data_IF_006287987013
#
_entry.id   IF_006287987013
#
_cell.length_a   1.000
_cell.length_b   1.000
_cell.length_c   1.000
_cell.angle_alpha   90.00
_cell.angle_beta   90.00
_cell.angle_gamma   90.00
#
_symmetry.space_group_name_H-M   'P 1'
#
loop_
_entity.id
_entity.type
_entity.pdbx_description
1 polymer ?
#
# COMPACT_ATOMS: atom_id res chain seq x y z
N UNK A 1 45.21 -53.57 -3.17
CA UNK A 1 44.21 -52.91 -1.94
C UNK A 1 43.27 -52.45 -3.38
N UNK A 2 41.77 -52.80 -3.50
CA UNK A 2 41.08 -52.12 -4.15
C UNK A 2 40.53 -50.44 -3.68
N UNK A 3 40.24 -49.64 -4.98
CA UNK A 3 40.27 -48.53 -4.38
C UNK A 3 38.59 -48.32 -4.45
N UNK A 4 38.33 -46.98 -3.43
CA UNK A 4 37.23 -46.63 -3.60
C UNK A 4 36.33 -46.32 -4.52
N UNK A 5 35.27 -46.37 -4.82
CA UNK A 5 33.91 -46.37 -5.49
C UNK A 5 33.97 -44.64 -5.86
N UNK A 6 33.50 -44.04 -7.20
CA UNK A 6 33.35 -43.03 -7.08
C UNK A 6 31.94 -42.19 -6.39
N UNK A 7 31.65 -41.34 -6.10
CA UNK A 7 30.66 -40.41 -5.19
C UNK A 7 30.41 -39.80 -6.51
N UNK A 8 28.56 -39.15 -6.01
CA UNK A 8 27.45 -39.21 -7.14
C UNK A 8 27.50 -37.46 -7.15
N UNK A 9 27.34 -36.97 -8.20
CA UNK A 9 27.65 -35.64 -8.75
C UNK A 9 26.59 -35.12 -7.97
N UNK A 10 26.49 -33.60 -7.64
CA UNK A 10 25.00 -33.36 -7.43
C UNK A 10 24.91 -31.98 -9.15
N UNK A 11 24.09 -32.35 -10.13
CA UNK A 11 23.22 -31.96 -10.79
C UNK A 11 22.23 -30.47 -10.63
N UNK A 12 22.17 -29.74 -10.85
CA UNK A 12 21.21 -28.51 -10.99
C UNK A 12 22.00 -27.76 -9.75
N UNK A 13 21.59 -26.39 -10.05
CA UNK A 13 20.41 -25.86 -10.72
C UNK A 13 20.66 -24.40 -11.39
N UNK A 14 19.88 -24.29 -12.81
CA UNK A 14 19.48 -23.26 -13.60
C UNK A 14 19.63 -21.68 -12.64
N UNK A 15 20.43 -20.71 -13.44
CA UNK A 15 20.68 -19.65 -13.09
C UNK A 15 19.38 -18.81 -12.55
N UNK A 16 19.04 -18.87 -10.94
CA UNK A 16 17.71 -18.38 -10.79
C UNK A 16 17.84 -16.65 -10.33
N UNK A 17 17.15 -15.87 -10.85
CA UNK A 17 17.84 -14.41 -10.35
C UNK A 17 17.55 -14.38 -8.75
N UNK A 18 19.06 -13.75 -8.15
CA UNK A 18 19.62 -13.25 -7.18
C UNK A 18 18.38 -12.70 -6.47
N UNK A 19 17.34 -13.14 -5.78
CA UNK A 19 16.45 -13.01 -4.37
C UNK A 19 17.21 -11.38 -3.82
N UNK A 20 16.98 -10.71 -4.67
CA UNK A 20 17.23 -9.07 -4.22
C UNK A 20 16.82 -9.53 -2.51
N UNK A 21 17.10 -9.13 -1.56
CA UNK A 21 16.50 -9.06 -0.29
C UNK A 21 15.57 -7.85 -0.15
N UNK A 22 14.42 -8.01 -0.14
CA UNK A 22 13.40 -6.72 -0.13
C UNK A 22 14.14 -5.33 0.24
N UNK A 23 14.88 -4.71 -0.81
CA UNK A 23 15.51 -3.42 -0.58
C UNK A 23 14.00 -2.60 -0.29
N UNK A 24 13.76 -2.88 1.22
CA UNK A 24 12.32 -1.83 1.62
C UNK A 24 13.21 -0.50 1.32
N UNK A 25 13.16 0.23 0.47
CA UNK A 25 13.20 1.62 0.59
C UNK A 25 12.18 2.10 2.05
N UNK A 26 13.12 2.54 2.79
CA UNK A 26 12.55 3.36 4.00
C UNK A 26 12.23 4.52 3.73
N UNK A 27 10.57 4.43 2.87
CA UNK A 27 10.25 5.84 2.86
C UNK A 27 9.80 5.96 4.44
N UNK A 28 10.23 6.78 4.94
CA UNK A 28 9.76 8.10 6.15
C UNK A 28 8.50 8.75 5.89
N UNK A 29 7.15 7.82 5.46
CA UNK A 29 6.26 8.97 5.42
C UNK A 29 5.05 8.11 4.44
N UNK A 30 5.36 6.80 4.14
CA UNK A 30 4.47 5.73 3.15
C UNK A 30 3.48 5.20 4.50
N UNK A 31 3.90 5.18 5.53
CA UNK A 31 3.13 3.97 6.74
C UNK A 31 2.87 4.84 7.62
N UNK A 32 2.16 6.27 7.61
CA UNK A 32 2.08 6.90 8.87
C UNK A 32 0.93 7.61 9.10
N UNK A 33 0.09 7.30 9.71
CA UNK A 33 -1.27 7.22 10.36
C UNK A 33 -1.77 7.54 11.30
N UNK A 34 -2.31 8.31 12.21
CA UNK A 34 -2.49 8.62 13.76
C UNK A 34 -3.54 8.05 14.33
N UNK A 35 -4.57 7.75 13.25
CA UNK A 35 -5.95 7.13 13.73
C UNK A 35 -6.33 6.21 13.67
N UNK A 36 -7.02 5.03 14.71
CA UNK A 36 -6.61 3.46 14.26
C UNK A 36 -7.24 2.72 13.56
N UNK A 37 -8.57 3.60 13.02
CA UNK A 37 -8.95 3.35 11.92
C UNK A 37 -8.12 3.39 10.44
N UNK A 38 -7.12 4.29 10.57
CA UNK A 38 -6.40 4.74 9.39
C UNK A 38 -6.79 5.48 8.81
N UNK A 39 -8.28 6.59 9.04
CA UNK A 39 -8.79 7.39 8.17
C UNK A 39 -8.10 8.29 7.83
N UNK A 40 -7.18 8.70 8.29
CA UNK A 40 -6.21 9.83 8.13
C UNK A 40 -5.04 9.37 7.24
N UNK A 41 -4.95 8.33 6.60
CA UNK A 41 -3.59 7.46 5.80
C UNK A 41 -3.41 8.10 4.57
N UNK A 42 -2.30 8.87 4.33
CA UNK A 42 -2.53 9.57 2.76
C UNK A 42 -1.07 9.02 2.18
N UNK A 43 -0.49 8.05 2.78
CA UNK A 43 0.32 7.40 2.05
C UNK A 43 0.30 6.60 0.59
N UNK A 44 1.51 5.89 -0.24
CA UNK A 44 1.18 5.53 -1.25
C UNK A 44 1.62 3.65 -1.41
N UNK A 45 0.93 3.30 -0.12
CA UNK A 45 0.89 1.44 -0.07
C UNK A 45 -0.25 1.58 -1.09
N UNK A 46 0.08 0.09 -1.91
CA UNK A 46 -0.79 -0.34 -3.25
C UNK A 46 -1.11 -1.95 -2.71
N UNK A 47 -1.04 -2.46 -2.25
CA UNK A 47 -0.43 -3.78 -1.82
C UNK A 47 -1.49 -4.04 -0.08
N UNK A 48 -2.19 -5.17 -0.28
CA UNK A 48 -2.79 -5.51 0.95
C UNK A 48 -1.99 -6.33 1.64
N UNK A 49 -1.89 -6.81 2.66
CA UNK A 49 -1.59 -7.74 3.78
C UNK A 49 -0.77 -9.13 3.05
N UNK A 50 -1.57 -9.62 2.37
CA UNK A 50 -1.15 -10.85 1.85
C UNK A 50 -0.50 -10.57 0.71
N UNK A 51 -0.03 -8.86 0.05
CA UNK A 51 0.48 -8.84 -1.08
C UNK A 51 -0.45 -9.10 -2.54
N UNK A 52 -1.53 -8.51 -2.34
CA UNK A 52 -2.45 -8.07 -3.73
C UNK A 52 -2.54 -6.87 -4.10
N UNK A 53 -2.25 -6.66 -5.21
CA UNK A 53 -1.81 -5.36 -6.09
C UNK A 53 -3.47 -4.86 -5.65
N UNK A 54 -3.46 -3.52 -5.44
CA UNK A 54 -4.84 -2.94 -5.50
C UNK A 54 -5.06 -2.44 -7.04
N UNK A 55 -6.61 -2.62 -7.36
CA UNK A 55 -7.68 -1.91 -8.38
C UNK A 55 -7.35 -0.31 -7.98
N UNK A 56 -7.33 0.50 -8.95
CA UNK A 56 -7.86 2.25 -8.97
C UNK A 56 -8.67 2.35 -8.52
N UNK A 57 -9.56 3.27 -7.86
CA UNK A 57 -10.83 4.10 -7.50
C UNK A 57 -11.22 4.10 -8.34
N UNK A 58 -10.60 4.84 -9.58
CA UNK A 58 -11.31 5.65 -10.49
C UNK A 58 -11.51 4.42 -12.10
N UNK A 59 -11.21 2.87 -11.60
CA UNK A 59 -11.32 1.51 -12.62
C UNK A 59 -12.53 0.91 -11.55
N UNK A 60 -13.75 0.89 -12.94
CA UNK A 60 -15.06 -0.41 -12.24
C UNK A 60 -14.55 -1.88 -12.63
N UNK A 61 -13.10 -2.32 -12.74
CA UNK A 61 -12.54 -3.63 -13.42
C UNK A 61 -11.64 -3.96 -12.64
N UNK A 62 -11.08 -5.03 -11.73
CA UNK A 62 -12.56 -6.26 -11.74
C UNK A 62 -13.77 -6.10 -10.97
N UNK A 63 -13.66 -4.66 -10.22
CA UNK A 63 -14.54 -4.81 -9.07
C UNK A 63 -15.39 -3.83 -9.14
N UNK A 64 -16.45 -3.55 -9.75
CA UNK A 64 -17.28 -3.26 -9.73
C UNK A 64 -17.62 -1.80 -8.25
N UNK A 65 -17.90 -0.57 -8.35
CA UNK A 65 -18.07 -0.15 -6.90
C UNK A 65 -17.81 1.35 -6.67
N UNK A 66 -19.14 2.30 -5.47
CA UNK A 66 -19.27 3.67 -5.58
C UNK A 66 -18.17 4.65 -4.64
N UNK A 67 -17.32 3.85 -4.66
CA UNK A 67 -16.35 5.15 -3.90
C UNK A 67 -15.32 5.27 -5.22
N UNK A 68 -15.93 6.45 -5.52
CA UNK A 68 -15.62 7.43 -6.85
C UNK A 68 -14.90 8.74 -5.99
N UNK A 69 -13.44 9.09 -6.59
CA UNK A 69 -12.89 10.46 -6.38
C UNK A 69 -13.70 11.80 -6.09
N UNK A 70 -14.86 12.06 -6.93
CA UNK A 70 -15.70 12.74 -7.13
C UNK A 70 -16.46 12.98 -5.90
N UNK A 71 -17.24 11.77 -5.15
CA UNK A 71 -17.71 11.39 -4.26
C UNK A 71 -17.40 11.07 -2.83
N UNK A 72 -16.31 11.12 -3.01
CA UNK A 72 -15.12 11.43 -1.85
C UNK A 72 -13.94 12.15 -1.53
N UNK A 73 -14.57 13.46 -2.10
CA UNK A 73 -13.32 14.34 -2.68
C UNK A 73 -11.77 14.47 -1.46
N UNK A 74 -12.62 14.32 0.24
CA UNK A 74 -11.35 14.17 1.16
C UNK A 74 -11.02 13.17 1.63
N UNK A 75 -11.40 11.95 0.74
CA UNK A 75 -10.69 10.74 1.55
C UNK A 75 -9.77 10.25 0.71
N UNK A 76 -9.12 11.16 -0.47
CA UNK A 76 -7.60 11.12 -1.33
C UNK A 76 -7.89 9.53 -2.14
N UNK A 77 -9.19 9.48 -2.79
CA UNK A 77 -8.76 8.48 -3.34
C UNK A 77 -8.31 8.47 -4.39
N UNK A 78 -6.98 8.62 -4.91
CA UNK A 78 -5.90 8.71 -5.65
C UNK A 78 -5.31 7.71 -5.87
N UNK A 79 -5.30 7.05 -7.51
CA UNK A 79 -5.16 5.86 -8.06
C UNK A 79 -5.16 4.68 -7.33
N UNK A 80 -4.38 3.41 -7.04
CA UNK A 80 -4.93 2.69 -6.49
C UNK A 80 -4.13 2.73 -4.90
N UNK A 81 -4.09 3.79 -4.20
CA UNK A 81 -3.42 3.84 -2.65
C UNK A 81 -4.48 3.08 -1.73
N UNK A 82 -4.18 2.63 -1.14
CA UNK A 82 -4.77 2.05 -0.02
C UNK A 82 -5.56 3.45 1.14
N UNK A 83 -7.04 3.20 0.96
CA UNK A 83 -7.79 4.95 1.92
C UNK A 83 -9.11 3.90 2.92
N UNK A 84 -9.62 4.79 3.25
CA UNK A 84 -11.04 4.23 4.13
C UNK A 84 -11.78 5.01 4.21
N UNK A 85 -12.46 5.33 2.81
CA UNK A 85 -13.01 6.04 2.58
C UNK A 85 -14.76 5.92 3.14
N UNK A 86 -15.17 7.41 3.54
CA UNK A 86 -16.77 7.67 4.00
C UNK A 86 -16.26 6.98 5.62
N UNK A 87 -15.97 6.71 6.41
CA UNK A 87 -15.76 5.56 7.25
C UNK A 87 -16.70 3.89 7.03
N UNK A 88 -16.61 3.80 6.12
CA UNK A 88 -17.29 2.67 5.41
C UNK A 88 -16.54 1.20 5.45
N UNK A 89 -16.84 0.13 5.05
CA UNK A 89 -15.93 -0.99 5.38
C UNK A 89 -15.18 -1.25 6.58
N UNK A 90 -13.89 -2.15 6.32
CA UNK A 90 -12.99 -2.83 7.74
C UNK A 90 -12.14 -1.19 8.51
N UNK A 91 -11.97 -1.26 9.45
CA UNK A 91 -11.07 -0.96 10.23
C UNK A 91 -9.71 -0.62 10.29
N UNK A 92 -9.56 -0.72 9.18
CA UNK A 92 -7.96 -0.39 8.13
C UNK A 92 -8.09 0.44 7.35
N UNK A 93 -6.80 0.96 6.26
CA UNK A 93 -7.22 1.36 5.28
C UNK A 93 -7.30 0.06 3.89
N UNK A 94 -7.67 0.19 3.29
CA UNK A 94 -8.28 -1.19 2.10
C UNK A 94 -8.51 -0.63 1.10
N UNK A 95 -8.26 -1.37 -0.18
CA UNK A 95 -8.44 -1.63 -1.51
C UNK A 95 -9.38 -2.44 -1.80
N UNK A 96 -9.84 -2.36 -3.05
CA UNK A 96 -10.55 -3.45 -4.07
C UNK A 96 -9.11 -3.90 -4.37
N UNK A 97 -8.81 -5.25 -5.30
CA UNK A 97 -7.72 -6.54 -5.37
C UNK A 97 -8.02 -6.79 -7.05
N UNK A 98 -6.97 -6.61 -7.93
CA UNK A 98 -6.80 -6.42 -8.99
C UNK A 98 -7.17 -8.13 -9.24
N UNK A 99 -8.41 -8.92 -9.55
CA UNK A 99 -8.37 -10.76 -9.47
C UNK A 99 -7.87 -11.17 -8.74
N UNK A 100 -8.87 -12.88 -8.25
CA UNK A 100 -8.33 -14.09 -8.33
C UNK A 100 -7.81 -13.99 -6.43
N UNK A 101 -7.45 -13.34 -5.79
CA UNK A 101 -6.79 -13.47 -4.42
C UNK A 101 -7.22 -12.43 -3.61
N UNK A 102 -8.06 -12.16 -3.44
CA UNK A 102 -9.23 -11.07 -2.49
C UNK A 102 -10.21 -12.71 -1.65
N UNK A 103 -9.95 -12.43 -0.23
CA UNK A 103 -10.93 -13.73 1.00
C UNK A 103 -12.18 -13.34 0.82
N UNK A 104 -13.06 -12.94 -0.32
CA UNK A 104 -14.20 -13.08 -1.13
C UNK A 104 -14.76 -11.91 -1.42
N UNK A 105 -15.01 -10.71 -0.83
CA UNK A 105 -15.46 -9.47 -1.31
C UNK A 105 -14.38 -8.46 -2.07
N UNK A 106 -13.56 -9.10 -2.92
CA UNK A 106 -12.96 -8.47 -4.24
C UNK A 106 -11.91 -6.83 -3.22
N UNK A 107 -12.23 -7.19 -1.80
CA UNK A 107 -11.39 -5.79 -1.34
C UNK A 107 -10.81 -6.52 -0.12
N UNK A 108 -9.92 -5.74 0.58
CA UNK A 108 -8.76 -6.42 1.24
C UNK A 108 -7.79 -5.15 2.46
N UNK A 109 -7.24 -5.22 3.46
CA UNK A 109 -6.96 -4.44 4.68
C UNK A 109 -5.24 -4.49 4.17
N UNK A 110 -4.62 -3.44 3.47
CA UNK A 110 -3.10 -3.06 3.85
C UNK A 110 -2.54 -3.45 4.80
N UNK A 111 -1.49 -3.29 4.67
CA UNK A 111 -0.08 -3.54 5.69
C UNK A 111 0.45 -1.66 6.13
N UNK A 112 -0.44 -0.98 6.70
CA UNK A 112 0.17 0.37 6.78
C UNK A 112 0.88 0.74 7.92
N UNK A 113 1.33 -0.01 9.01
CA UNK A 113 1.52 -0.21 9.96
C UNK A 113 0.85 -0.12 11.28
N UNK A 114 1.66 0.25 12.06
CA UNK A 114 0.42 0.74 13.28
C UNK A 114 0.56 2.51 13.74
N UNK A 115 -0.54 2.76 14.13
CA UNK A 115 -1.14 4.32 14.07
C UNK A 115 0.03 5.13 15.09
N UNK A 116 0.52 6.00 14.91
CA UNK A 116 1.86 6.23 14.93
C UNK A 116 1.20 8.09 15.87
N UNK A 117 1.43 8.20 17.18
CA UNK A 117 1.04 9.84 17.30
C UNK A 117 2.18 10.71 16.95
N UNK A 118 3.03 10.36 16.55
CA UNK A 118 4.40 10.98 16.35
C UNK A 118 4.41 11.16 14.72
N UNK A 119 2.96 10.55 13.84
CA UNK A 119 2.80 10.86 12.35
C UNK A 119 2.53 12.39 11.80
N UNK A 120 3.39 13.23 12.05
CA UNK A 120 3.98 14.29 11.67
C UNK A 120 3.13 14.40 10.44
N UNK A 121 2.15 14.59 9.42
CA UNK A 121 1.78 15.20 8.54
C UNK A 121 2.59 16.12 7.81
N UNK A 122 3.77 15.31 7.79
CA UNK A 122 5.11 16.65 6.35
C UNK A 122 4.31 17.38 5.49
N UNK A 123 3.06 18.16 5.64
CA UNK A 123 3.27 19.15 4.74
C UNK A 123 4.57 19.59 4.48
N UNK A 124 4.55 19.46 3.32
CA UNK A 124 6.03 19.62 3.40
C UNK A 124 7.00 21.03 4.53
N UNK A 125 8.09 21.23 4.39
CA UNK A 125 8.89 22.41 4.91
C UNK A 125 8.85 23.46 4.16
N UNK A 126 7.78 23.31 3.06
CA UNK A 126 7.36 24.84 2.49
C UNK A 126 6.67 25.25 3.62
N UNK A 127 7.54 26.60 4.53
CA UNK A 127 7.13 27.55 4.71
C UNK A 127 6.28 28.87 3.96
N UNK A 128 5.16 28.20 3.04
CA UNK A 128 4.44 29.46 2.83
C UNK A 128 4.08 30.33 3.48
N UNK A 129 4.22 31.56 3.38
CA UNK A 129 3.64 32.81 3.94
C UNK A 129 2.05 32.71 3.78
N UNK A 130 1.61 32.95 4.83
CA UNK A 130 -0.09 33.33 4.66
C UNK A 130 -0.44 34.40 3.28
N UNK A 131 -1.47 33.86 2.49
CA UNK A 131 -1.97 35.20 1.48
C UNK A 131 -1.69 36.59 2.27
N UNK A 132 -1.14 37.49 1.62
CA UNK A 132 -1.54 38.89 2.09
C UNK A 132 -2.80 39.09 2.08
N UNK A 133 -3.41 39.96 3.51
CA UNK A 133 -4.75 40.84 3.02
C UNK A 133 -4.88 41.46 1.65
N UNK A 134 -6.33 41.75 1.81
CA UNK A 134 -6.27 42.57 0.68
C UNK A 134 -5.97 44.06 0.77
N UNK A 135 -6.15 44.70 0.30
CA UNK A 135 -5.76 46.34 -0.03
C UNK A 135 -7.41 46.90 0.41
N UNK A 136 -6.95 48.47 1.18
CA UNK A 136 -7.69 49.30 1.35
C UNK A 136 -9.09 49.68 0.43
#
# INVERSE_FOLDING_TARGET
PPAPPPSPSPAASSRAPAIRPFEIPSAKGDFCHVQHDSSDYRGKVNVTVWGFRCQRWDAQAPHQHSFYPWRYPDDGLDANYCRRPGGQGPHCAWCFVESGASSGNGYDCCDIGQPQPRCVRHASSARWPPPAPPPP
#
